data_IF_825792612660
#
_entry.id   IF_825792612660
#
_cell.length_a   1.000
_cell.length_b   1.000
_cell.length_c   1.000
_cell.angle_alpha   90.00
_cell.angle_beta   90.00
_cell.angle_gamma   90.00
#
_symmetry.space_group_name_H-M   'P 1'
#
loop_
_entity.id
_entity.type
_entity.pdbx_description
1 polymer ?
#
# COMPACT_ATOMS: atom_id res chain seq x y z
N UNK A 1 1.61 20.06 11.91
CA UNK A 1 1.32 18.74 12.28
C UNK A 1 -0.09 17.81 11.59
N UNK A 2 -0.48 18.23 10.78
CA UNK A 2 -1.82 18.42 10.24
C UNK A 2 -1.91 16.73 9.37
N UNK A 3 -0.83 16.17 8.93
CA UNK A 3 -0.42 15.14 8.17
C UNK A 3 -0.84 13.86 8.62
N UNK A 4 0.01 13.45 10.18
CA UNK A 4 -0.53 12.60 10.92
C UNK A 4 -1.90 12.45 11.25
N UNK A 5 -2.72 13.48 11.51
CA UNK A 5 -3.79 13.93 12.35
C UNK A 5 -5.14 12.87 10.87
N UNK A 6 -4.80 13.25 9.67
CA UNK A 6 -5.54 13.08 8.92
C UNK A 6 -5.35 11.25 8.61
N UNK A 7 -4.02 10.88 8.89
CA UNK A 7 -3.87 9.30 8.52
C UNK A 7 -4.53 8.55 10.12
N UNK A 8 -4.60 9.28 11.17
CA UNK A 8 -5.02 8.44 12.27
C UNK A 8 -6.94 8.97 11.96
N UNK A 9 -7.52 9.86 11.61
CA UNK A 9 -8.67 9.56 11.53
C UNK A 9 -9.39 8.93 10.44
N UNK A 10 -8.35 8.15 9.72
CA UNK A 10 -9.29 7.72 8.34
C UNK A 10 -8.30 6.15 8.47
N UNK A 11 -7.64 6.12 8.87
CA UNK A 11 -7.42 4.27 9.16
C UNK A 11 -7.95 3.37 10.25
N UNK A 12 -8.27 2.48 9.32
CA UNK A 12 -9.68 1.55 10.11
C UNK A 12 -8.45 0.32 10.23
N UNK A 13 -8.32 -0.31 11.36
CA UNK A 13 -7.97 -1.29 11.51
C UNK A 13 -8.51 -2.68 10.81
N UNK A 14 -7.76 -3.32 10.39
CA UNK A 14 -8.30 -4.14 9.82
C UNK A 14 -7.56 -5.65 10.11
N UNK A 15 -6.85 -5.55 10.94
CA UNK A 15 -5.44 -7.05 11.51
C UNK A 15 -6.83 -8.06 11.61
N UNK A 16 -8.04 -8.08 12.55
CA UNK A 16 -8.87 -9.53 12.66
C UNK A 16 -9.24 -9.97 11.88
N UNK A 17 -9.67 -9.04 10.52
CA UNK A 17 -10.54 -9.57 9.06
C UNK A 17 -9.17 -10.19 8.17
N UNK A 18 -8.52 -9.33 8.15
CA UNK A 18 -7.48 -9.81 7.28
C UNK A 18 -6.15 -10.53 7.64
N UNK A 19 -5.56 -10.50 8.71
CA UNK A 19 -4.38 -11.19 9.54
C UNK A 19 -4.11 -12.67 8.98
N UNK A 20 -5.79 -13.38 9.37
CA UNK A 20 -5.24 -14.86 8.89
C UNK A 20 -5.61 -14.93 7.65
N UNK A 21 -5.88 -14.01 7.04
CA UNK A 21 -6.51 -14.08 5.54
C UNK A 21 -4.62 -14.12 4.59
N UNK A 22 -3.77 -13.18 5.10
CA UNK A 22 -2.89 -12.61 4.38
C UNK A 22 -1.38 -13.18 5.56
N UNK A 23 -1.22 -14.05 5.99
CA UNK A 23 0.55 -14.48 6.82
C UNK A 23 1.74 -14.21 6.29
N UNK A 24 1.52 -13.87 5.00
CA UNK A 24 2.93 -14.32 4.60
C UNK A 24 3.51 -12.23 4.28
N UNK A 25 2.33 -11.65 3.60
CA UNK A 25 2.56 -10.29 4.13
C UNK A 25 2.95 -10.00 5.39
N UNK A 26 1.91 -10.22 6.42
CA UNK A 26 1.98 -10.27 7.76
C UNK A 26 3.29 -10.41 8.33
N UNK A 27 4.01 -11.30 7.91
CA UNK A 27 5.71 -11.84 8.08
C UNK A 27 6.58 -11.24 7.34
N UNK A 28 6.49 -10.45 6.29
CA UNK A 28 7.15 -9.93 5.07
C UNK A 28 8.48 -8.55 5.95
N UNK A 29 7.32 -8.13 6.51
CA UNK A 29 8.31 -6.73 7.59
C UNK A 29 8.70 -7.50 8.63
N UNK A 30 9.10 -8.51 8.58
CA UNK A 30 9.94 -8.98 9.84
C UNK A 30 11.49 -10.11 9.34
N UNK A 31 11.29 -10.01 8.28
CA UNK A 31 12.39 -11.02 7.16
C UNK A 31 12.88 -9.83 6.75
N UNK A 32 14.65 -9.99 7.15
CA UNK A 32 15.06 -9.20 5.74
C UNK A 32 15.16 -10.23 4.92
N UNK A 33 15.29 -10.63 4.56
CA UNK A 33 15.36 -11.78 3.15
C UNK A 33 13.72 -12.07 2.24
N UNK A 34 12.70 -11.49 3.09
CA UNK A 34 11.91 -11.09 2.45
C UNK A 34 11.84 -10.35 0.93
N UNK A 35 10.53 -10.74 0.28
CA UNK A 35 10.21 -10.02 -0.93
C UNK A 35 10.21 -8.50 -0.22
N UNK A 36 9.95 -7.66 0.84
CA UNK A 36 9.93 -6.38 1.15
C UNK A 36 11.32 -5.90 1.82
N UNK A 37 12.38 -6.75 2.01
CA UNK A 37 13.48 -6.92 2.70
C UNK A 37 13.44 -6.34 3.80
N UNK A 38 12.54 -6.69 4.54
CA UNK A 38 12.27 -6.45 5.79
C UNK A 38 11.43 -4.97 5.86
N UNK A 39 10.84 -4.54 5.40
CA UNK A 39 10.22 -3.22 5.12
C UNK A 39 8.52 -3.31 5.75
N UNK A 40 8.14 -2.50 6.12
CA UNK A 40 6.67 -2.11 6.54
C UNK A 40 5.66 -2.52 4.95
N UNK A 41 5.10 -2.79 4.62
CA UNK A 41 4.36 -3.03 3.45
C UNK A 41 3.24 -2.19 2.82
N UNK A 42 3.04 -1.59 1.53
CA UNK A 42 1.54 -0.33 1.46
C UNK A 42 1.41 -1.34 0.35
N UNK A 43 -0.08 -1.71 0.28
CA UNK A 43 -0.58 -2.24 -0.98
C UNK A 43 -1.62 -1.40 -1.06
N UNK A 44 -1.60 -0.55 -2.39
CA UNK A 44 -2.29 0.33 -2.82
C UNK A 44 -3.05 -0.03 -4.26
N UNK A 45 -4.35 1.07 -4.70
CA UNK A 45 -4.93 1.20 -5.48
C UNK A 45 -5.07 2.21 -5.88
N UNK A 46 -5.05 2.78 -7.08
CA UNK A 46 -5.60 4.16 -7.17
C UNK A 46 -6.37 4.66 -7.67
N UNK A 47 -7.00 5.68 -8.50
CA UNK A 47 -7.68 6.66 -8.80
C UNK A 47 -7.76 7.57 -9.71
N UNK A 48 -7.97 8.57 -10.97
CA UNK A 48 -8.45 10.15 -10.84
C UNK A 48 -8.45 10.56 -9.55
N UNK A 49 -8.96 10.23 -8.32
CA UNK A 49 -9.17 10.93 -7.42
C UNK A 49 -8.80 10.87 -6.35
N UNK A 50 -7.96 9.74 -5.79
CA UNK A 50 -7.18 9.10 -4.79
C UNK A 50 -6.29 7.84 -4.92
N UNK A 51 -5.96 7.12 -3.56
CA UNK A 51 -5.76 5.92 -2.98
C UNK A 51 -6.57 5.53 -2.19
N UNK A 52 -6.37 4.19 -2.52
CA UNK A 52 -6.64 2.99 -1.52
C UNK A 52 -5.73 2.36 -0.99
N UNK A 53 -5.80 2.29 0.68
CA UNK A 53 -4.25 1.88 0.45
C UNK A 53 -4.25 0.83 1.78
N UNK A 54 -3.81 -0.76 2.04
CA UNK A 54 -3.56 -1.33 3.44
C UNK A 54 -2.21 -1.40 3.69
N UNK A 55 -1.80 -1.33 4.72
CA UNK A 55 -0.68 -0.99 5.05
C UNK A 55 -0.66 -2.48 6.06
N UNK A 56 1.01 -3.00 6.16
CA UNK A 56 1.16 -4.25 6.78
C UNK A 56 2.20 -3.77 7.55
N UNK A 57 2.46 -3.69 9.02
CA UNK A 57 3.23 -2.83 9.66
C UNK A 57 4.06 -4.24 10.77
N UNK A 58 5.00 -3.85 10.89
CA UNK A 58 6.56 -4.97 11.65
C UNK A 58 5.38 -5.49 12.99
N UNK A 59 4.36 -4.50 13.46
CA UNK A 59 3.73 -4.67 14.92
C UNK A 59 2.71 -5.84 14.80
N UNK A 60 2.69 -6.26 13.45
CA UNK A 60 1.17 -7.19 13.14
C UNK A 60 -0.21 -6.35 13.03
N UNK A 61 -0.03 -4.64 13.01
CA UNK A 61 -1.25 -4.36 12.77
C UNK A 61 -1.65 -4.21 10.99
N UNK A 62 -2.52 -4.24 10.85
CA UNK A 62 -3.08 -3.76 9.12
C UNK A 62 -3.86 -2.98 9.01
N UNK A 63 -3.16 -1.75 8.59
CA UNK A 63 -4.08 -0.69 8.47
C UNK A 63 -5.07 -0.03 7.22
N UNK A 64 -5.97 -0.28 7.13
CA UNK A 64 -6.65 0.72 5.67
C UNK A 64 -6.86 1.77 5.95
N UNK A 65 -6.48 2.55 4.84
CA UNK A 65 -6.75 3.98 4.57
C UNK A 65 -7.37 4.51 3.37
N UNK A 66 -8.20 5.24 3.05
CA UNK A 66 -8.43 5.76 1.72
C UNK A 66 -8.60 7.52 1.63
N UNK A 67 -8.24 8.33 0.77
CA UNK A 67 -7.97 9.46 0.45
C UNK A 67 -7.51 9.81 -0.86
N UNK A 68 -8.24 11.68 -0.84
CA UNK A 68 -7.83 12.13 -2.05
C UNK A 68 -5.97 12.39 -2.30
N UNK A 69 -5.97 12.83 -3.66
CA UNK A 69 -4.76 13.33 -3.73
C UNK A 69 -4.11 14.59 -3.35
N UNK A 70 -5.49 15.75 -3.52
CA UNK A 70 -5.31 16.54 -2.48
C UNK A 70 -5.30 17.01 -1.42
N UNK A 71 -5.74 15.40 -0.35
CA UNK A 71 -5.61 15.36 1.32
C UNK A 71 -4.18 15.01 1.22
N UNK A 72 -3.26 13.76 0.39
CA UNK A 72 -2.55 13.62 0.70
C UNK A 72 -1.24 14.78 0.12
N UNK A 73 -1.67 15.75 -0.79
CA UNK A 73 -0.40 17.13 -1.23
C UNK A 73 -0.83 17.68 0.34
N UNK A 74 -1.96 17.73 0.72
CA UNK A 74 -2.00 18.78 1.89
C UNK A 74 -1.19 17.86 3.19
N UNK A 75 -1.40 16.92 3.52
CA UNK A 75 -0.37 16.00 4.26
C UNK A 75 1.48 16.37 4.14
N UNK A 76 1.36 16.85 3.10
CA UNK A 76 2.79 17.41 2.41
C UNK A 76 4.06 16.30 3.39
N UNK A 77 4.93 16.36 4.04
CA UNK A 77 5.90 16.11 4.94
C UNK A 77 5.58 14.56 5.41
N UNK A 78 4.92 14.27 5.60
CA UNK A 78 4.10 12.92 6.53
C UNK A 78 3.79 12.47 5.06
N UNK A 79 3.03 12.56 3.96
CA UNK A 79 3.01 11.82 3.01
C UNK A 79 4.50 11.59 2.10
N UNK A 80 5.46 12.53 2.01
CA UNK A 80 6.45 12.11 1.36
C UNK A 80 7.33 11.00 2.37
N UNK A 81 7.14 11.08 3.59
CA UNK A 81 7.58 10.26 3.71
C UNK A 81 7.06 8.69 4.49
N UNK A 82 5.43 8.71 4.22
CA UNK A 82 5.21 7.06 4.13
C UNK A 82 5.23 6.99 2.77
N UNK A 83 5.59 7.43 1.49
CA UNK A 83 6.07 6.55 0.36
C UNK A 83 7.48 6.49 0.51
N UNK A 84 8.11 7.20 1.19
CA UNK A 84 9.35 6.85 1.17
C UNK A 84 9.74 6.01 2.16
N UNK A 85 9.14 5.59 3.21
CA UNK A 85 9.33 4.64 4.32
C UNK A 85 8.91 2.91 3.72
N UNK A 86 7.72 2.80 3.46
CA UNK A 86 6.69 1.57 2.77
C UNK A 86 7.96 0.98 1.17
N UNK A 87 7.68 -0.67 1.63
CA UNK A 87 7.75 -1.17 0.43
C UNK A 87 6.19 -1.47 -0.37
N UNK A 88 6.30 -0.67 -1.76
CA UNK A 88 5.06 -0.55 -2.35
C UNK A 88 4.58 -1.61 -3.46
N UNK A 89 3.38 -1.96 -3.27
CA UNK A 89 2.61 -3.10 -4.00
C UNK A 89 1.61 -2.52 -4.45
N UNK A 90 1.69 -2.19 -6.25
CA UNK A 90 0.52 -1.27 -6.49
C UNK A 90 -0.42 -2.40 -7.74
N UNK A 91 -1.48 -2.15 -8.22
CA UNK A 91 -2.17 -2.47 -9.51
C UNK A 91 -0.81 -2.42 -10.94
N UNK A 92 -1.07 -0.95 -11.12
CA UNK A 92 -0.43 -0.57 -12.13
C UNK A 92 1.03 0.26 -12.33
N UNK A 93 1.87 0.32 -13.87
CA UNK A 93 2.76 1.38 -13.76
C UNK A 93 1.67 2.94 -13.50
N UNK A 94 0.84 3.19 -14.30
CA UNK A 94 -0.18 4.08 -13.50
C UNK A 94 -0.29 4.84 -12.00
N UNK A 95 -0.99 3.94 -11.34
CA UNK A 95 -0.75 3.89 -9.97
C UNK A 95 1.01 4.39 -9.06
N UNK A 96 1.88 3.56 -10.06
CA UNK A 96 3.50 3.63 -9.68
C UNK A 96 3.82 4.87 -9.79
N UNK A 97 3.62 5.38 -10.80
CA UNK A 97 3.56 7.32 -11.30
C UNK A 97 2.83 8.11 -10.37
N UNK A 98 1.57 7.78 -10.13
CA UNK A 98 0.39 8.20 -9.08
C UNK A 98 1.08 8.68 -7.96
N UNK A 99 1.47 7.59 -7.27
CA UNK A 99 2.14 7.67 -5.67
C UNK A 99 3.75 8.09 -5.68
N UNK A 100 4.56 7.67 -6.71
CA UNK A 100 5.73 8.09 -6.85
C UNK A 100 6.09 9.00 -8.37
N UNK A 101 5.72 10.31 -8.26
CA UNK A 101 5.77 10.97 -9.50
C UNK A 101 7.30 10.99 -10.40
N UNK A 102 8.49 10.63 -9.37
CA UNK A 102 9.60 10.53 -9.62
C UNK A 102 9.97 8.92 -9.49
N UNK A 103 11.00 8.42 -9.89
CA UNK A 103 11.46 7.35 -10.55
C UNK A 103 11.98 6.59 -8.97
N UNK A 104 11.48 5.49 -8.25
CA UNK A 104 11.84 4.90 -7.14
C UNK A 104 11.48 2.93 -6.96
N UNK A 105 12.91 2.84 -6.76
CA UNK A 105 13.00 1.82 -6.83
C UNK A 105 12.24 0.79 -6.20
N UNK A 106 11.86 1.53 -4.97
CA UNK A 106 10.68 0.88 -4.04
C UNK A 106 9.53 0.37 -4.20
N UNK A 107 8.91 0.15 -5.58
CA UNK A 107 7.61 -0.13 -6.03
C UNK A 107 7.66 -1.38 -6.87
N UNK A 108 6.76 -1.98 -6.53
CA UNK A 108 6.65 -3.29 -7.55
C UNK A 108 5.13 -3.42 -7.95
N UNK A 109 5.10 -3.22 -9.61
CA UNK A 109 3.75 -3.53 -10.12
C UNK A 109 3.31 -5.11 -10.20
N UNK A 110 2.27 -5.09 -10.13
CA UNK A 110 1.03 -6.66 -10.33
C UNK A 110 1.42 -6.52 -11.38
N UNK A 111 0.67 -5.82 -12.35
CA UNK A 111 0.77 -5.87 -13.74
C UNK A 111 1.72 -5.22 -14.60
N UNK A 112 2.11 -5.37 -15.56
CA UNK A 112 2.90 -4.66 -16.25
C UNK A 112 2.11 -3.69 -17.40
N UNK A 113 0.51 -4.20 -17.46
CA UNK A 113 -0.33 -3.44 -18.79
C UNK A 113 -1.46 -2.52 -17.71
N UNK A 114 -1.25 -1.88 -18.09
CA UNK A 114 -1.94 -0.84 -17.48
C UNK A 114 -4.02 -0.60 -18.32
N UNK A 115 -4.33 -1.22 -17.14
CA UNK A 115 -5.71 -1.63 -17.07
C UNK A 115 -6.57 -0.10 -16.91
N UNK A 116 -7.41 0.78 -17.94
CA UNK A 116 -8.13 1.71 -17.61
C UNK A 116 -9.17 2.31 -16.77
N UNK A 117 -9.38 0.42 -16.17
CA UNK A 117 -10.26 0.61 -14.53
C UNK A 117 -9.81 0.48 -13.46
N UNK A 118 -8.36 1.46 -13.46
CA UNK A 118 -8.02 1.27 -11.94
C UNK A 118 -9.20 2.22 -11.02
N UNK A 119 -9.97 1.19 -10.16
CA UNK A 119 -10.67 1.52 -9.20
C UNK A 119 -10.18 1.45 -7.56
N UNK A 120 -10.35 2.43 -6.80
CA UNK A 120 -10.40 2.43 -5.65
C UNK A 120 -11.27 1.58 -4.45
N UNK A 121 -11.71 0.49 -5.30
CA UNK A 121 -12.99 -0.52 -4.23
C UNK A 121 -12.05 -1.69 -3.87
N UNK A 122 -13.30 -1.52 -2.73
CA UNK A 122 -12.56 -2.48 -1.74
C UNK A 122 -12.28 -3.92 -2.77
N UNK A 123 -12.95 -4.43 -3.27
CA UNK A 123 -12.41 -5.52 -4.01
C UNK A 123 -11.85 -5.54 -4.84
N UNK A 124 -10.94 -4.52 -5.53
CA UNK A 124 -9.50 -4.16 -6.00
C UNK A 124 -8.60 -4.19 -5.55
N UNK A 125 -8.58 -3.68 -4.45
CA UNK A 125 -7.77 -3.71 -3.42
C UNK A 125 -7.62 -5.40 -2.40
N UNK A 126 -8.38 -6.12 -2.10
CA UNK A 126 -8.14 -7.46 -1.70
C UNK A 126 -7.81 -8.37 -2.80
N UNK A 127 -8.35 -7.63 -4.28
CA UNK A 127 -7.99 -8.12 -5.34
C UNK A 127 -5.74 -8.58 -5.03
N UNK A 128 -5.54 -7.20 -5.44
CA UNK A 128 -4.30 -7.20 -5.44
C UNK A 128 -3.50 -7.22 -3.82
N UNK A 129 -3.84 -7.53 -2.72
CA UNK A 129 -3.33 -7.88 -1.68
C UNK A 129 -3.50 -9.64 -1.74
N UNK A 130 -4.14 -10.23 -2.53
CA UNK A 130 -4.46 -11.66 -2.83
C UNK A 130 -2.91 -11.87 -3.46
N UNK A 131 -2.69 -11.49 -4.46
CA UNK A 131 -1.66 -11.31 -5.51
C UNK A 131 -0.40 -10.86 -4.75
N UNK A 132 0.21 -9.88 -4.03
CA UNK A 132 1.20 -9.91 -3.04
C UNK A 132 1.30 -11.18 -2.26
N UNK A 133 0.22 -11.56 -2.06
CA UNK A 133 0.43 -12.48 -0.66
C UNK A 133 0.91 -13.66 -1.42
N UNK A 134 0.14 -14.48 -2.27
CA UNK A 134 1.23 -15.34 -2.97
C UNK A 134 2.33 -15.03 -4.10
N UNK A 135 2.71 -13.36 -3.91
CA UNK A 135 4.56 -13.56 -4.13
C UNK A 135 5.06 -13.89 -3.31
N UNK A 136 4.90 -12.80 -1.81
CA UNK A 136 5.47 -13.17 -0.51
C UNK A 136 5.48 -14.47 0.00
N UNK A 137 4.69 -15.09 -0.34
CA UNK A 137 4.86 -16.66 -0.30
C UNK A 137 5.76 -17.81 -0.99
N UNK A 138 6.14 -17.06 -2.35
CA UNK A 138 7.13 -17.87 -2.84
C UNK A 138 8.49 -17.39 -3.11
N UNK A 139 8.61 -16.42 -2.05
CA UNK A 139 10.23 -15.97 -1.62
C UNK A 139 10.32 -16.59 -0.49
#
# INVERSE_FOLDING_TARGET
>A
MHGKSLFLHRAVSRTDQWGPQFPALSMACRQPDSFSGGRQLAVAVTDARGLRCAVFTSFGAILEFRASWDELERAGTWWHYARAWHFWFVDDLQSARRVFPTDSGQIVVASSESSDTSNTSTDSLLSLIRVAELRASRD
#
